data_IF_502131183039
#
_entry.id   IF_502131183039
#
_cell.length_a   1.000
_cell.length_b   1.000
_cell.length_c   1.000
_cell.angle_alpha   90.00
_cell.angle_beta   90.00
_cell.angle_gamma   90.00
#
_symmetry.space_group_name_H-M   'P 1'
#
loop_
_entity.id
_entity.type
_entity.pdbx_description
1 polymer ?
#
# COMPACT_ATOMS: atom_id res chain seq x y z
N UNK A 1 10.48 3.21 2.31
CA UNK A 1 10.38 2.06 2.85
C UNK A 1 8.81 1.66 3.55
N UNK A 2 8.35 0.65 3.56
CA UNK A 2 6.88 0.94 4.58
C UNK A 2 7.08 0.83 5.97
N UNK A 3 6.91 1.65 6.91
CA UNK A 3 7.90 1.96 8.50
C UNK A 3 6.73 1.71 9.30
N UNK A 4 5.68 2.75 8.72
CA UNK A 4 4.20 2.87 9.85
C UNK A 4 3.87 1.56 9.65
N UNK A 5 3.37 1.24 11.11
CA UNK A 5 3.04 0.36 11.43
C UNK A 5 1.53 0.38 11.13
N UNK A 6 0.65 1.45 10.88
CA UNK A 6 -0.76 1.21 10.57
C UNK A 6 -0.78 0.66 9.00
N UNK A 7 0.47 1.64 8.04
CA UNK A 7 0.40 0.76 7.00
C UNK A 7 1.00 -0.57 6.07
N UNK A 8 1.40 -0.92 7.60
CA UNK A 8 1.60 -2.65 7.22
C UNK A 8 0.54 -3.47 7.52
N UNK A 9 -0.11 -2.82 8.59
CA UNK A 9 -1.71 -3.48 8.52
C UNK A 9 -2.43 -3.64 7.74
N UNK A 10 -2.50 -2.36 6.74
CA UNK A 10 -2.97 -2.15 5.88
C UNK A 10 -2.60 -3.04 4.72
N UNK A 11 -1.07 -3.08 4.67
CA UNK A 11 -0.97 -4.05 3.70
C UNK A 11 -1.41 -5.37 4.09
N UNK A 12 -1.35 -6.21 4.94
CA UNK A 12 -1.98 -7.38 5.48
C UNK A 12 -3.41 -7.49 5.53
N UNK A 13 -3.92 -6.72 5.66
CA UNK A 13 -5.62 -6.48 5.21
C UNK A 13 -6.03 -6.98 4.22
N UNK A 14 -5.66 -5.74 3.54
CA UNK A 14 -5.63 -5.74 1.78
C UNK A 14 -5.00 -6.65 1.46
N UNK A 15 -4.26 -7.77 1.71
CA UNK A 15 -3.55 -8.94 1.00
C UNK A 15 -4.59 -10.14 1.58
N UNK A 16 -4.92 -10.42 2.46
CA UNK A 16 -5.91 -10.73 3.04
C UNK A 16 -7.21 -11.19 1.96
N UNK A 17 -7.69 -9.75 2.34
CA UNK A 17 -8.90 -9.71 1.62
C UNK A 17 -9.20 -10.01 -0.12
N UNK A 18 -8.04 -9.79 -0.96
CA UNK A 18 -8.04 -9.58 -2.52
C UNK A 18 -7.50 -11.32 -2.36
N UNK A 19 -6.35 -11.65 -1.58
CA UNK A 19 -6.84 -13.54 -1.50
C UNK A 19 -7.59 -14.36 -1.71
N UNK A 20 -8.76 -13.40 -0.63
CA UNK A 20 -9.69 -14.19 -0.53
C UNK A 20 -10.96 -13.99 -1.42
N UNK A 21 -10.72 -13.21 -2.37
CA UNK A 21 -11.88 -12.54 -3.23
C UNK A 21 -11.12 -13.45 -4.75
N UNK A 22 -9.60 -13.59 -4.53
CA UNK A 22 -8.96 -14.09 -5.73
C UNK A 22 -9.30 -15.26 -5.79
N UNK A 23 -9.19 -16.48 -4.61
CA UNK A 23 -8.70 -17.33 -4.53
C UNK A 23 -9.22 -18.38 -5.72
N UNK A 24 -10.13 -18.14 -5.62
CA UNK A 24 -11.25 -19.12 -6.80
C UNK A 24 -10.97 -19.19 -8.39
N UNK A 25 -9.74 -18.22 -8.57
CA UNK A 25 -9.15 -17.86 -9.95
C UNK A 25 -7.65 -18.24 -10.27
N UNK A 26 -7.41 -19.01 -8.98
CA UNK A 26 -5.80 -19.88 -8.86
C UNK A 26 -5.98 -20.85 -9.27
N UNK A 27 -5.37 -20.98 -10.57
CA UNK A 27 -5.26 -22.01 -12.14
C UNK A 27 -5.00 -23.67 -10.49
N UNK A 28 -3.58 -23.22 -10.19
CA UNK A 28 -2.59 -24.59 -9.43
C UNK A 28 -2.31 -23.88 -7.91
N UNK A 29 -2.98 -24.82 -6.93
CA UNK A 29 -2.93 -24.68 -5.46
C UNK A 29 -1.72 -24.77 -4.79
N UNK A 30 -0.74 -25.55 -5.65
CA UNK A 30 0.65 -25.21 -5.62
C UNK A 30 0.89 -23.87 -5.13
N UNK A 31 1.15 -22.77 -6.50
CA UNK A 31 1.46 -21.93 -5.94
C UNK A 31 0.60 -20.51 -5.57
N UNK A 32 -0.12 -20.91 -4.48
CA UNK A 32 -0.36 -20.20 -3.38
C UNK A 32 -0.29 -19.69 -2.60
N UNK A 33 1.23 -19.88 -2.01
CA UNK A 33 2.16 -18.69 -1.63
C UNK A 33 3.16 -18.08 -2.02
N UNK A 34 3.29 -18.43 -3.15
CA UNK A 34 3.77 -17.28 -4.38
C UNK A 34 3.00 -16.78 -4.85
N UNK A 35 1.88 -16.77 -5.50
CA UNK A 35 0.46 -15.60 -5.60
C UNK A 35 0.59 -14.84 -4.55
N UNK A 36 -0.04 -15.50 -2.98
CA UNK A 36 -0.30 -14.53 -1.81
C UNK A 36 0.80 -13.62 -2.01
N UNK A 37 1.95 -14.17 -1.67
CA UNK A 37 3.36 -13.37 -1.86
C UNK A 37 3.26 -11.90 -3.20
N UNK A 38 2.92 -12.29 -4.12
CA UNK A 38 2.88 -11.22 -4.88
C UNK A 38 1.41 -10.28 -4.59
N UNK A 39 0.66 -10.71 -4.04
CA UNK A 39 -0.82 -9.79 -3.55
C UNK A 39 0.46 -8.96 -2.56
N UNK A 40 0.91 -9.34 -1.50
CA UNK A 40 1.31 -9.26 -0.72
C UNK A 40 2.42 -7.53 -1.13
N UNK A 41 3.03 -7.98 -1.86
CA UNK A 41 4.56 -6.90 -2.62
C UNK A 41 3.89 -6.02 -3.52
N UNK A 42 2.76 -6.59 -3.89
CA UNK A 42 1.87 -5.15 -4.77
C UNK A 42 0.93 -4.22 -3.81
N UNK A 43 0.29 -4.89 -2.32
CA UNK A 43 -0.01 -4.02 -1.60
C UNK A 43 0.98 -2.72 -0.92
N UNK A 44 2.36 -3.06 -0.47
CA UNK A 44 3.22 -2.73 0.05
C UNK A 44 3.76 -1.49 -1.03
N UNK A 45 3.69 -2.27 -2.40
CA UNK A 45 4.07 -0.86 -3.50
C UNK A 45 3.08 0.59 -3.81
N UNK A 46 2.01 -0.09 -3.74
CA UNK A 46 1.23 0.41 -3.44
C UNK A 46 0.68 1.59 -2.80
N UNK A 47 1.01 1.42 -0.94
CA UNK A 47 1.00 2.47 -0.50
C UNK A 47 2.06 3.07 -0.27
N UNK A 48 3.58 2.34 -0.39
CA UNK A 48 4.69 3.53 -0.77
C UNK A 48 4.53 4.66 -1.82
N UNK A 49 3.60 4.08 -3.20
CA UNK A 49 3.48 4.84 -3.78
C UNK A 49 2.49 6.39 -3.45
N UNK A 50 1.58 6.12 -2.95
CA UNK A 50 0.89 6.64 -2.32
C UNK A 50 0.96 7.80 -1.48
N UNK A 51 1.65 7.50 -0.57
CA UNK A 51 2.25 8.10 0.20
C UNK A 51 3.47 9.08 -0.29
N UNK A 52 4.35 8.53 -1.28
CA UNK A 52 4.86 9.69 -2.23
C UNK A 52 3.71 11.22 -2.53
N UNK A 53 2.63 10.89 -2.68
CA UNK A 53 1.96 11.78 -3.74
C UNK A 53 1.43 12.38 -2.40
N UNK A 54 1.02 12.17 -1.21
CA UNK A 54 0.41 13.37 -0.01
C UNK A 54 1.43 13.86 0.53
N UNK A 55 1.11 15.15 0.49
CA UNK A 55 2.07 16.08 1.32
C UNK A 55 1.00 16.52 2.45
N UNK A 56 1.72 16.82 3.28
CA UNK A 56 0.57 17.38 5.01
C UNK A 56 0.48 18.72 4.37
N UNK A 57 -0.61 18.92 5.10
CA UNK A 57 -1.52 20.22 4.20
C UNK A 57 -0.72 21.28 5.14
N UNK A 58 0.19 21.04 6.30
CA UNK A 58 1.30 21.89 7.47
C UNK A 58 2.10 22.39 6.25
N UNK A 59 2.81 21.87 5.37
CA UNK A 59 3.28 21.81 4.53
C UNK A 59 3.14 22.47 3.82
N UNK A 60 2.13 22.50 3.30
CA UNK A 60 1.43 23.06 2.13
C UNK A 60 1.15 24.51 2.33
N UNK A 61 0.95 24.77 3.78
CA UNK A 61 0.61 26.16 4.04
C UNK A 61 1.30 26.75 4.77
N UNK A 62 2.59 25.97 4.79
CA UNK A 62 3.74 26.75 4.90
C UNK A 62 4.71 27.10 3.64
N UNK A 63 4.66 25.96 2.73
CA UNK A 63 5.00 26.57 1.29
C UNK A 63 4.62 27.93 0.62
N UNK A 64 3.24 27.50 0.95
CA UNK A 64 2.65 29.20 0.28
C UNK A 64 2.97 30.55 0.63
N UNK A 65 2.97 30.45 2.42
CA UNK A 65 3.21 31.31 2.98
C UNK A 65 4.87 31.97 2.58
N UNK A 66 5.71 31.29 2.53
CA UNK A 66 6.54 31.21 1.91
C UNK A 66 6.72 32.08 1.05
N UNK A 67 6.04 31.96 -0.52
CA UNK A 67 5.64 32.20 -1.82
C UNK A 67 5.15 33.65 -1.63
N UNK A 68 4.71 34.01 -0.69
CA UNK A 68 4.16 35.78 -0.21
C UNK A 68 5.52 36.85 0.21
N UNK A 69 6.39 36.33 0.68
CA UNK A 69 7.20 37.13 0.86
C UNK A 69 8.81 37.38 0.26
#
# INVERSE_FOLDING_TARGET
MLSEKEDIEDAIQNTIIKSYEGIIYLRKNEFFKTWLIRILINECKRIIKNNKRIIPIEEVNYNNHLQLI
#
